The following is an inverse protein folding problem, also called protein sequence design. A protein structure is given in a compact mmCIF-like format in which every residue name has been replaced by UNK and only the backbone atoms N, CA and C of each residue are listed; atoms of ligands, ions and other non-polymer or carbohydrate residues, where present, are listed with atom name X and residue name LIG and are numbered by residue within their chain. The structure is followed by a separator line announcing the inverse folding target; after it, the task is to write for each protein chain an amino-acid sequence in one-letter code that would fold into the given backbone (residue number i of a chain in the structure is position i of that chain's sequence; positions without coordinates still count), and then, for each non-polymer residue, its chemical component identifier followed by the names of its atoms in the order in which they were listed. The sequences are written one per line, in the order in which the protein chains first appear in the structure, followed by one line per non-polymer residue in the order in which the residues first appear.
data_IF_823134398272
#
_entry.id   IF_823134398272
#
_cell.length_a   1.000
_cell.length_b   1.000
_cell.length_c   1.000
_cell.angle_alpha   90.00
_cell.angle_beta   90.00
_cell.angle_gamma   90.00
#
_symmetry.space_group_name_H-M   'P 1'
#
loop_
_entity.id
_entity.type
_entity.pdbx_description
1 polymer ?
#
# COMPACT_ATOMS: atom_id res chain seq x y z
N UNK A 1 -9.78 -2.68 -4.42
CA UNK A 1 -8.87 -3.11 -5.78
C UNK A 1 -8.85 -4.85 -5.04
N UNK A 2 -8.34 -5.99 -6.09
CA UNK A 2 -7.84 -7.30 -5.92
C UNK A 2 -7.54 -7.37 -7.54
N UNK A 3 -6.47 -8.52 -7.92
CA UNK A 3 -5.84 -8.89 -6.48
C UNK A 3 -5.30 -7.94 -5.96
N UNK A 4 -4.17 -8.21 -5.19
CA UNK A 4 -3.13 -7.51 -4.30
C UNK A 4 -1.91 -7.49 -4.79
N UNK A 5 -1.13 -8.81 -5.03
CA UNK A 5 -0.30 -8.54 -6.32
C UNK A 5 -0.27 -9.64 -7.53
N UNK A 6 0.80 -9.19 -8.19
CA UNK A 6 0.46 -10.48 -9.61
C UNK A 6 1.91 -10.99 -9.42
N UNK A 7 2.36 -12.62 -10.30
CA UNK A 7 3.60 -13.03 -10.34
C UNK A 7 3.65 -13.82 -11.76
N UNK A 8 4.84 -14.32 -12.40
CA UNK A 8 4.32 -15.12 -13.24
C UNK A 8 3.95 -16.73 -13.27
N UNK A 9 2.82 -16.71 -13.48
CA UNK A 9 1.92 -18.11 -13.78
C UNK A 9 1.99 -18.79 -14.53
N UNK A 10 2.90 -18.83 -15.56
CA UNK A 10 2.60 -19.48 -16.88
C UNK A 10 2.38 -18.75 -18.29
N UNK A 11 2.65 -19.28 -19.20
CA UNK A 11 2.09 -18.69 -20.42
C UNK A 11 1.00 -19.52 -21.20
N UNK A 12 0.46 -18.44 -22.33
CA UNK A 12 -0.92 -18.92 -23.23
C UNK A 12 -0.31 -18.17 -24.42
N UNK A 13 -0.30 -19.45 -25.41
CA UNK A 13 -0.01 -19.48 -26.65
C UNK A 13 -1.29 -19.91 -27.89
N UNK A 14 -1.74 -18.75 -28.70
CA UNK A 14 -2.76 -19.25 -29.62
C UNK A 14 -2.33 -19.40 -30.97
N UNK A 15 -2.95 -20.93 -31.36
CA UNK A 15 -2.23 -21.48 -32.41
C UNK A 15 -3.57 -22.14 -33.20
N UNK A 16 -3.89 -21.98 -34.50
CA UNK A 16 -5.13 -22.02 -35.20
C UNK A 16 -6.32 -21.55 -34.69
N UNK A 17 -6.15 -20.41 -34.14
CA UNK A 17 -7.25 -19.57 -33.80
C UNK A 17 -7.54 -20.73 -32.35
N UNK A 18 -7.02 -21.64 -31.92
CA UNK A 18 -7.47 -22.29 -30.65
C UNK A 18 -6.44 -21.44 -29.17
N UNK A 19 -6.66 -21.61 -28.27
CA UNK A 19 -6.12 -21.19 -26.74
C UNK A 19 -5.11 -22.19 -26.40
N UNK A 20 -4.10 -22.02 -26.05
CA UNK A 20 -3.42 -23.59 -25.28
C UNK A 20 -2.78 -22.85 -24.25
N UNK A 21 -2.73 -23.17 -23.06
CA UNK A 21 -2.63 -23.31 -21.79
C UNK A 21 -1.25 -24.64 -21.39
N UNK A 22 -0.11 -23.64 -20.71
CA UNK A 22 0.76 -24.83 -20.57
C UNK A 22 1.75 -25.57 -20.89
N UNK A 23 0.89 -26.13 -21.92
CA UNK A 23 1.72 -26.87 -22.74
C UNK A 23 2.89 -26.19 -23.58
N UNK A 24 4.04 -26.64 -23.63
CA UNK A 24 5.44 -26.46 -23.73
C UNK A 24 6.05 -25.21 -23.20
N UNK A 25 4.98 -24.35 -22.12
CA UNK A 25 5.19 -22.67 -22.31
C UNK A 25 4.34 -22.44 -20.53
N UNK A 26 4.42 -23.23 -20.37
CA UNK A 26 3.83 -23.63 -18.83
C UNK A 26 5.18 -23.33 -17.49
N UNK A 27 4.99 -22.59 -16.20
CA UNK A 27 5.70 -23.26 -15.46
C UNK A 27 6.25 -24.79 -15.30
N UNK A 28 7.17 -24.99 -15.33
CA UNK A 28 7.84 -26.69 -14.26
C UNK A 28 7.28 -26.89 -13.41
N UNK A 29 6.38 -27.86 -13.47
CA UNK A 29 6.00 -28.60 -12.03
C UNK A 29 6.12 -30.18 -12.08
N UNK A 30 5.64 -30.57 -11.34
CA UNK A 30 5.49 -31.95 -10.61
C UNK A 30 4.51 -32.66 -11.61
N UNK A 31 4.62 -33.73 -12.42
CA UNK A 31 3.71 -34.16 -13.07
C UNK A 31 2.76 -35.38 -11.89
N UNK A 32 1.54 -35.20 -11.64
CA UNK A 32 0.39 -36.93 -11.50
C UNK A 32 0.81 -38.02 -11.82
N UNK A 33 1.03 -37.72 -12.99
CA UNK A 33 1.35 -38.74 -13.82
C UNK A 33 3.15 -39.40 -14.05
N UNK A 34 3.67 -39.43 -13.00
CA UNK A 34 4.77 -39.44 -12.60
C UNK A 34 5.34 -41.15 -13.08
N UNK A 35 4.73 -42.23 -12.88
CA UNK A 35 5.11 -43.91 -12.64
C UNK A 35 5.15 -44.13 -14.08
N UNK A 36 6.31 -45.01 -14.53
CA UNK A 36 6.40 -45.28 -15.27
C UNK A 36 5.68 -46.36 -16.27
N UNK A 37 5.14 -46.90 -17.70
CA UNK A 37 6.17 -46.56 -18.64
C UNK A 37 6.29 -45.32 -19.34
N UNK A 38 5.19 -44.37 -18.88
CA UNK A 38 4.85 -43.76 -20.07
C UNK A 38 4.29 -42.12 -18.95
N UNK A 39 4.77 -42.35 -17.83
CA UNK A 39 5.28 -41.33 -16.94
C UNK A 39 6.13 -40.22 -17.23
N UNK A 40 5.72 -39.15 -16.83
CA UNK A 40 6.94 -38.11 -16.53
C UNK A 40 7.25 -37.17 -15.42
N UNK A 41 8.46 -36.59 -14.64
CA UNK A 41 8.73 -36.50 -13.62
C UNK A 41 8.22 -34.82 -13.64
N UNK A 42 8.05 -34.03 -14.85
CA UNK A 42 7.83 -32.97 -14.40
C UNK A 42 7.18 -32.55 -15.48
N UNK A 43 5.80 -31.56 -15.69
CA UNK A 43 5.22 -30.81 -16.87
C UNK A 43 5.06 -29.11 -16.62
N UNK A 44 5.11 -28.41 -17.85
CA UNK A 44 4.65 -27.27 -17.58
C UNK A 44 3.09 -27.23 -17.43
N UNK A 45 2.70 -26.29 -16.73
CA UNK A 45 1.38 -25.37 -16.93
C UNK A 45 1.14 -24.45 -16.20
N UNK A 46 -0.10 -23.69 -16.58
CA UNK A 46 -0.20 -22.23 -16.06
C UNK A 46 -1.14 -21.94 -15.42
N UNK A 47 -1.19 -21.35 -14.70
CA UNK A 47 -2.67 -20.74 -13.71
C UNK A 47 -1.77 -19.96 -12.55
N UNK A 48 -2.98 -19.22 -11.75
CA UNK A 48 -2.98 -18.05 -10.54
C UNK A 48 -2.45 -19.29 -10.13
N UNK A 49 -2.67 -20.50 -9.77
CA UNK A 49 -2.06 -21.64 -8.74
C UNK A 49 -0.88 -21.36 -9.16
N UNK A 50 0.20 -20.88 -9.76
CA UNK A 50 1.81 -21.03 -10.10
C UNK A 50 2.16 -19.58 -10.01
N UNK A 51 1.38 -18.84 -9.65
CA UNK A 51 1.74 -17.32 -8.88
C UNK A 51 2.15 -17.27 -7.95
N UNK A 52 0.69 -17.92 -7.31
CA UNK A 52 0.33 -17.75 -5.51
C UNK A 52 2.03 -18.16 -4.87
N UNK A 53 2.58 -19.45 -5.46
CA UNK A 53 3.69 -20.06 -4.49
C UNK A 53 4.77 -19.07 -4.20
N UNK A 54 5.08 -18.40 -5.71
CA UNK A 54 6.14 -17.42 -5.71
C UNK A 54 6.06 -16.39 -4.87
N UNK A 55 4.98 -15.71 -4.72
CA UNK A 55 4.34 -14.44 -3.69
C UNK A 55 4.58 -15.33 -2.41
N UNK A 56 3.92 -16.25 -1.93
CA UNK A 56 4.35 -17.17 -0.81
C UNK A 56 5.95 -16.92 0.06
N UNK A 57 6.69 -17.77 -1.50
CA UNK A 57 8.17 -17.89 -1.19
C UNK A 57 9.26 -16.46 -0.85
N UNK A 58 9.08 -15.57 -1.58
CA UNK A 58 8.97 -13.80 -1.74
C UNK A 58 8.69 -13.36 -0.18
N UNK A 59 7.18 -13.99 0.52
CA UNK A 59 6.49 -13.49 1.90
C UNK A 59 8.10 -14.47 2.83
N UNK A 60 8.01 -15.20 2.52
CA UNK A 60 8.98 -16.19 3.14
C UNK A 60 10.46 -15.71 3.84
N UNK A 61 10.99 -15.42 2.39
CA UNK A 61 12.16 -14.77 2.41
C UNK A 61 12.21 -13.53 2.94
N UNK A 62 11.29 -12.94 3.47
CA UNK A 62 11.10 -11.86 3.65
C UNK A 62 10.90 -11.58 5.69
N UNK A 63 10.37 -13.02 6.00
CA UNK A 63 10.22 -12.97 6.95
C UNK A 63 11.76 -14.10 8.04
N UNK A 64 12.47 -14.34 6.94
CA UNK A 64 14.32 -14.36 7.39
C UNK A 64 14.99 -12.78 7.67
N UNK A 65 14.83 -12.21 6.77
CA UNK A 65 15.59 -10.95 6.71
C UNK A 65 14.94 -9.89 7.59
N UNK A 66 13.48 -10.19 8.39
CA UNK A 66 12.89 -9.46 9.26
C UNK A 66 12.06 -10.51 10.09
N UNK A 67 13.17 -11.34 11.15
CA UNK A 67 12.35 -12.39 11.96
C UNK A 67 11.27 -11.92 13.07
N UNK A 68 11.15 -10.76 13.42
CA UNK A 68 10.30 -10.32 14.22
C UNK A 68 9.04 -9.03 13.69
N UNK A 69 9.24 -9.53 12.09
CA UNK A 69 8.06 -8.75 11.06
C UNK A 69 6.54 -9.24 11.69
N UNK A 70 5.74 -8.42 11.97
CA UNK A 70 4.33 -9.48 11.76
C UNK A 70 3.66 -9.80 10.24
N UNK A 71 2.94 -10.51 9.58
CA UNK A 71 2.42 -10.55 8.58
C UNK A 71 2.18 -9.11 7.70
N UNK A 72 1.49 -8.76 8.73
CA UNK A 72 1.15 -7.07 8.14
C UNK A 72 1.94 -6.52 7.67
N UNK A 73 3.32 -6.43 8.66
CA UNK A 73 4.29 -5.88 8.07
C UNK A 73 5.04 -6.21 6.65
N UNK A 74 4.86 -7.97 6.44
CA UNK A 74 5.56 -8.08 5.77
C UNK A 74 4.76 -8.15 4.10
N UNK A 75 2.96 -8.05 4.54
CA UNK A 75 2.57 -7.07 3.24
C UNK A 75 2.96 -6.28 2.99
N UNK A 76 2.98 -4.76 4.04
CA UNK A 76 3.25 -3.80 3.52
C UNK A 76 4.64 -3.84 2.83
N UNK A 77 5.36 -4.15 3.03
CA UNK A 77 6.68 -4.20 2.35
C UNK A 77 6.92 -4.63 1.39
N UNK A 78 5.70 -5.54 0.75
CA UNK A 78 5.81 -6.13 -0.45
C UNK A 78 4.78 -5.26 -0.96
N UNK A 79 4.07 -4.70 -1.15
CA UNK A 79 3.14 -3.47 -1.60
C UNK A 79 4.02 -2.30 -2.00
N UNK A 80 5.14 -1.93 -0.77
CA UNK A 80 6.22 -0.78 -0.88
C UNK A 80 7.00 -1.08 -2.37
N UNK A 81 6.92 -2.30 -2.03
CA UNK A 81 8.44 -2.92 -3.57
C UNK A 81 7.42 -3.03 -5.22
N UNK A 82 6.50 -3.37 -4.57
CA UNK A 82 5.66 -3.87 -5.90
C UNK A 82 5.66 -2.61 -7.35
N UNK A 83 5.90 -3.32 -8.39
CA UNK A 83 5.82 -2.37 -9.45
C UNK A 83 4.62 -3.34 -10.88
N UNK A 84 4.02 -2.72 -11.10
CA UNK A 84 2.80 -3.02 -12.41
C UNK A 84 4.25 -3.04 -13.68
N UNK A 85 3.61 -4.53 -14.18
CA UNK A 85 4.39 -5.30 -15.19
C UNK A 85 4.76 -3.79 -16.34
N UNK A 86 5.34 -3.49 -16.63
CA UNK A 86 6.12 -2.48 -18.41
C UNK A 86 5.54 -2.98 -19.51
N UNK A 87 5.35 -4.56 -19.70
CA UNK A 87 4.57 -5.53 -20.69
C UNK A 87 3.52 -5.74 -20.45
N UNK A 88 2.29 -5.10 -20.71
CA UNK A 88 1.03 -5.38 -20.83
C UNK A 88 0.53 -5.05 -22.17
N UNK A 89 -0.55 -6.07 -21.91
CA UNK A 89 -1.70 -6.14 -23.19
C UNK A 89 -2.01 -4.64 -24.06
N UNK A 90 -2.08 -4.37 -25.45
CA UNK A 90 -2.17 -3.82 -26.09
C UNK A 90 -3.48 -2.73 -25.09
N UNK A 91 -4.36 -3.31 -24.83
CA UNK A 91 -5.36 -2.70 -24.36
C UNK A 91 -5.46 -2.19 -22.74
N UNK A 92 -3.96 -2.47 -21.98
CA UNK A 92 -3.81 -2.03 -20.96
C UNK A 92 -2.28 -1.11 -20.65
N UNK A 93 -1.83 -1.39 -22.13
CA UNK A 93 -0.24 -0.75 -22.54
C UNK A 93 -0.28 0.48 -22.19
N UNK A 94 -1.36 1.67 -22.72
CA UNK A 94 -1.26 2.84 -22.23
C UNK A 94 -1.82 3.70 -20.99
N UNK A 95 -2.64 2.80 -20.36
CA UNK A 95 -3.77 3.23 -18.63
C UNK A 95 -1.95 3.29 -18.08
N UNK A 96 -2.65 4.54 -17.17
CA UNK A 96 -1.46 5.12 -16.23
C UNK A 96 -1.54 3.91 -15.38
N UNK A 97 -0.52 3.63 -14.15
CA UNK A 97 -0.71 2.87 -13.40
C UNK A 97 -1.36 2.97 -12.25
N UNK A 98 -2.41 3.77 -12.07
CA UNK A 98 -3.14 3.56 -10.44
C UNK A 98 -4.63 4.00 -11.20
N UNK A 99 -4.82 3.44 -12.77
CA UNK A 99 -5.97 3.20 -13.73
C UNK A 99 -6.91 2.27 -12.60
N UNK A 100 -8.42 2.01 -12.54
CA UNK A 100 -9.18 1.23 -11.88
C UNK A 100 -8.87 -0.52 -12.49
N UNK A 101 -8.44 -0.39 -13.89
CA UNK A 101 -8.34 -1.28 -14.93
C UNK A 101 -6.97 -1.92 -14.41
N UNK A 102 -5.77 -1.11 -14.31
CA UNK A 102 -4.91 -1.85 -14.08
C UNK A 102 -4.87 -1.95 -12.56
N UNK A 103 -5.35 -1.60 -10.97
CA UNK A 103 -4.88 -2.44 -10.33
C UNK A 103 -5.95 -3.34 -9.91
N UNK A 104 -7.24 -3.45 -10.81
CA UNK A 104 -8.09 -4.96 -10.79
C UNK A 104 -7.18 -5.63 -11.32
N UNK A 105 -6.60 -5.12 -12.30
CA UNK A 105 -6.07 -6.36 -13.29
C UNK A 105 -4.93 -6.63 -12.40
N UNK A 106 -3.70 -5.90 -12.19
CA UNK A 106 -2.53 -6.65 -11.54
C UNK A 106 -2.31 -6.21 -9.84
N UNK A 107 -3.12 -5.30 -9.51
CA UNK A 107 -3.06 -5.13 -8.14
C UNK A 107 -2.03 -4.00 -7.82
N UNK A 108 -1.32 -4.03 -7.10
CA UNK A 108 -0.01 -2.95 -6.06
C UNK A 108 1.43 -3.64 -7.64
N UNK A 109 1.30 -4.62 -8.10
CA UNK A 109 2.29 -5.34 -9.58
C UNK A 109 2.51 -6.94 -8.92
N UNK A 110 4.20 -6.59 -9.25
CA UNK A 110 5.05 -7.88 -8.74
C UNK A 110 6.09 -7.26 -8.17
N UNK A 111 5.63 -7.56 -7.10
CA UNK A 111 6.55 -7.28 -5.26
C UNK A 111 8.11 -7.85 -5.69
N UNK A 112 8.85 -6.65 -5.50
CA UNK A 112 10.56 -6.63 -5.70
C UNK A 112 11.41 -7.16 -4.27
N UNK A 113 11.97 -8.69 -4.39
CA UNK A 113 12.62 -8.81 -3.02
C UNK A 113 13.65 -7.77 -2.64
N UNK A 114 14.89 -7.31 -3.62
CA UNK A 114 15.78 -6.53 -3.20
C UNK A 114 15.00 -5.39 -2.59
N UNK A 115 14.33 -4.74 -2.96
CA UNK A 115 13.67 -3.33 -3.18
C UNK A 115 12.67 -3.62 -1.43
N UNK A 116 12.61 -4.74 -1.59
CA UNK A 116 11.73 -4.99 0.21
C UNK A 116 12.22 -5.25 1.46
N UNK A 117 13.77 -5.07 0.64
CA UNK A 117 14.67 -5.88 2.33
C UNK A 117 15.62 -4.85 2.48
N UNK A 118 16.05 -3.59 1.41
CA UNK A 118 17.09 -3.14 1.54
C UNK A 118 16.18 -1.80 0.83
N UNK A 119 17.27 -0.61 1.59
CA UNK A 119 17.50 0.57 1.20
C UNK A 119 18.72 1.07 0.45
N UNK A 120 18.62 1.16 -0.72
CA UNK A 120 19.90 1.51 -1.70
C UNK A 120 19.85 3.19 -1.46
N UNK A 121 21.17 3.78 -1.94
CA UNK A 121 21.61 5.03 -1.72
C UNK A 121 20.91 6.26 -2.00
N UNK A 122 20.27 5.85 -2.94
CA UNK A 122 18.81 6.65 -3.22
C UNK A 122 17.35 6.51 -3.30
N UNK A 123 17.50 5.59 -1.76
CA UNK A 123 15.91 5.18 -1.18
C UNK A 123 16.58 5.39 0.28
N UNK A 124 14.84 5.63 0.49
CA UNK A 124 15.01 5.31 2.52
C UNK A 124 13.68 4.55 2.46
N UNK A 125 13.48 3.72 3.55
CA UNK A 125 12.31 3.02 4.36
C UNK A 125 12.07 3.32 5.42
N UNK A 126 11.37 3.78 6.00
CA UNK A 126 11.01 3.79 7.51
C UNK A 126 9.63 3.44 7.85
N UNK A 127 9.59 2.12 8.57
CA UNK A 127 8.86 0.98 9.53
C UNK A 127 8.36 1.50 10.54
N UNK A 128 7.23 1.29 10.78
CA UNK A 128 6.84 1.00 11.93
C UNK A 128 4.99 -0.18 12.01
N UNK A 129 5.33 -1.38 13.01
CA UNK A 129 4.27 -1.77 13.16
C UNK A 129 3.72 -2.11 14.73
N UNK A 130 2.25 -1.80 14.90
CA UNK A 130 1.78 -1.03 15.91
C UNK A 130 0.25 -1.68 16.26
N UNK A 131 -0.15 -0.93 17.62
CA UNK A 131 -1.73 -1.52 18.00
C UNK A 131 -2.32 -0.13 18.20
N UNK A 132 -3.38 -0.10 17.56
CA UNK A 132 -4.05 1.19 17.42
C UNK A 132 -5.31 0.95 18.30
N UNK A 133 -6.11 1.69 19.43
CA UNK A 133 -7.44 2.05 19.97
C UNK A 133 -8.18 1.90 18.60
N UNK A 134 -9.16 1.34 18.80
CA UNK A 134 -10.52 1.50 17.57
C UNK A 134 -10.93 3.36 17.68
N UNK A 135 -11.16 3.84 16.38
CA UNK A 135 -11.96 5.26 16.67
C UNK A 135 -10.96 5.90 17.10
N UNK A 136 -9.42 5.93 16.84
CA UNK A 136 -8.68 6.60 17.05
C UNK A 136 -7.41 6.41 15.99
N UNK A 137 -6.25 7.98 16.10
CA UNK A 137 -5.41 8.24 14.90
C UNK A 137 -4.52 8.02 15.40
N UNK A 138 -3.03 7.50 14.56
CA UNK A 138 -2.14 7.76 15.38
C UNK A 138 -0.62 8.71 14.26
N UNK A 139 0.17 9.52 14.65
CA UNK A 139 0.75 10.54 14.04
C UNK A 139 2.40 10.04 13.93
N UNK A 140 2.80 10.35 12.95
CA UNK A 140 4.06 10.00 12.39
C UNK A 140 5.15 11.01 11.85
N UNK A 141 6.02 11.58 12.61
CA UNK A 141 6.86 12.67 11.89
C UNK A 141 7.52 11.98 10.94
N UNK A 142 7.94 12.45 9.80
CA UNK A 142 9.23 11.38 9.13
C UNK A 142 9.75 12.64 9.55
N UNK A 143 11.52 11.75 9.20
CA UNK A 143 12.89 12.63 9.19
C UNK A 143 13.09 13.74 7.68
N UNK A 144 13.41 14.85 8.22
CA UNK A 144 13.32 16.27 6.82
C UNK A 144 13.97 15.46 6.08
N UNK A 145 13.62 15.91 5.02
CA UNK A 145 13.73 15.22 3.39
C UNK A 145 14.81 16.36 3.10
N UNK A 146 16.37 15.75 2.67
CA UNK A 146 17.52 16.88 2.01
C UNK A 146 17.16 17.97 1.02
N UNK A 147 17.79 18.60 1.01
CA UNK A 147 17.99 19.74 0.14
C UNK A 147 17.86 19.69 -1.33
N UNK A 148 18.50 18.32 -1.52
CA UNK A 148 19.31 17.83 -2.77
C UNK A 148 17.71 17.01 -2.98
N UNK A 149 16.86 16.31 -2.53
CA UNK A 149 15.66 16.17 -2.97
C UNK A 149 14.88 16.35 -3.99
N UNK A 150 14.57 17.69 -3.64
CA UNK A 150 14.30 19.30 -4.42
C UNK A 150 14.55 20.05 -5.36
N UNK A 151 16.13 19.67 -5.49
CA UNK A 151 16.90 20.35 -6.60
C UNK A 151 17.34 19.98 -7.83
N UNK A 152 18.20 18.44 -7.37
CA UNK A 152 18.56 17.61 -8.15
C UNK A 152 17.30 17.37 -9.43
N UNK A 153 17.63 17.19 -10.40
CA UNK A 153 17.14 16.72 -11.64
C UNK A 153 16.40 15.18 -11.67
N UNK A 154 15.03 14.94 -11.50
CA UNK A 154 14.98 13.42 -11.44
C UNK A 154 13.74 13.81 -10.92
N UNK A 155 12.76 12.61 -10.83
CA UNK A 155 11.19 11.96 -10.34
C UNK A 155 11.70 11.81 -8.43
N UNK A 156 11.25 12.51 -7.51
CA UNK A 156 11.46 12.09 -6.29
C UNK A 156 9.84 11.65 -6.30
N UNK A 157 9.85 10.36 -5.06
CA UNK A 157 8.34 9.68 -5.19
C UNK A 157 8.43 9.63 -3.36
N UNK A 158 7.39 9.57 -2.90
CA UNK A 158 6.48 9.06 -1.57
C UNK A 158 5.89 8.10 -1.51
N UNK A 159 6.05 6.63 -1.29
CA UNK A 159 5.11 5.76 -1.08
C UNK A 159 5.21 5.58 0.08
N UNK A 160 3.58 5.16 0.53
CA UNK A 160 2.67 5.25 2.10
C UNK A 160 2.34 3.41 1.52
N UNK A 161 2.67 2.77 2.33
CA UNK A 161 1.78 1.21 2.70
C UNK A 161 1.32 0.72 3.92
N UNK A 162 0.14 0.51 3.95
CA UNK A 162 -0.48 -0.12 5.15
C UNK A 162 -1.41 -1.43 4.66
N UNK A 163 -0.82 -2.16 6.24
CA UNK A 163 -1.66 -3.31 6.26
C UNK A 163 -2.25 -3.82 7.52
N UNK A 164 -3.21 -4.39 7.56
CA UNK A 164 -3.82 -4.30 8.66
C UNK A 164 -4.63 -5.65 8.40
N UNK A 165 -5.40 -6.52 9.76
CA UNK A 165 -5.62 -7.72 9.41
C UNK A 165 -7.52 -7.79 10.98
N UNK A 166 -7.93 -7.15 10.08
CA UNK A 166 -9.48 -6.97 10.88
C UNK A 166 -10.26 -8.32 11.31
N UNK A 167 -10.95 -7.77 11.84
CA UNK A 167 -12.25 -9.17 12.27
C UNK A 167 -12.80 -9.44 10.68
N UNK A 168 -13.33 -10.31 10.04
CA UNK A 168 -14.44 -10.05 8.93
C UNK A 168 -15.44 -11.24 9.01
N UNK A 169 -16.69 -10.38 8.19
CA UNK A 169 -17.86 -11.45 8.33
C UNK A 169 -18.40 -11.48 7.29
N UNK A 170 -18.36 -12.55 6.61
CA UNK A 170 -18.51 -13.08 4.88
C UNK A 170 -19.86 -12.76 4.88
N UNK A 171 -20.85 -12.74 6.07
CA UNK A 171 -22.46 -12.45 5.88
C UNK A 171 -22.63 -11.01 5.69
N UNK A 172 -21.78 -10.08 5.78
CA UNK A 172 -21.75 -8.31 5.26
C UNK A 172 -21.33 -8.51 3.75
N UNK A 173 -22.08 -8.28 2.83
CA UNK A 173 -21.60 -7.83 1.61
C UNK A 173 -20.59 -6.33 1.17
N UNK A 174 -21.26 -5.53 2.03
CA UNK A 174 -21.02 -3.96 2.22
C UNK A 174 -20.33 -3.62 3.28
N UNK A 175 -20.43 -4.51 4.28
CA UNK A 175 -19.45 -4.05 5.51
C UNK A 175 -18.49 -5.01 6.08
N UNK A 176 -18.08 -6.20 4.82
CA UNK A 176 -16.99 -7.10 4.65
C UNK A 176 -16.15 -7.13 6.23
N UNK A 177 -15.79 -6.03 6.75
CA UNK A 177 -14.92 -5.34 7.54
C UNK A 177 -15.11 -4.78 8.52
N UNK A 178 -14.67 -5.62 9.82
CA UNK A 178 -15.35 -5.12 11.22
C UNK A 178 -14.19 -3.80 11.95
N UNK A 179 -13.35 -3.41 10.89
CA UNK A 179 -12.58 -2.02 10.87
C UNK A 179 -12.26 -1.95 9.89
N UNK A 180 -11.84 -0.44 9.46
CA UNK A 180 -11.41 0.03 8.51
C UNK A 180 -10.33 1.31 9.18
N UNK A 181 -8.99 1.56 8.23
CA UNK A 181 -7.85 1.74 8.39
C UNK A 181 -7.80 2.99 7.31
N UNK A 182 -7.07 4.09 7.36
CA UNK A 182 -6.85 5.19 6.68
C UNK A 182 -5.51 5.54 6.54
N UNK A 183 -4.69 6.01 6.00
CA UNK A 183 -3.62 7.06 5.75
C UNK A 183 -3.55 8.39 4.67
N UNK A 184 -3.16 9.58 5.52
CA UNK A 184 -3.12 11.05 5.04
C UNK A 184 -1.80 11.73 5.16
N UNK A 185 -1.37 11.89 4.00
CA UNK A 185 0.29 12.52 4.23
C UNK A 185 -0.10 13.64 4.63
N UNK A 186 0.68 14.59 5.18
CA UNK A 186 0.65 16.60 5.78
C UNK A 186 1.84 16.53 5.21
N UNK A 187 1.74 18.13 4.91
CA UNK A 187 3.25 18.87 4.40
C UNK A 187 2.53 20.13 4.80
N UNK A 188 3.83 21.08 5.55
CA UNK A 188 3.43 21.91 6.10
C UNK A 188 2.75 22.57 7.01
N UNK A 189 2.62 21.68 7.76
CA UNK A 189 2.00 21.66 9.01
C UNK A 189 2.26 21.00 10.44
N UNK A 190 2.16 21.39 11.45
CA UNK A 190 2.34 21.09 12.71
C UNK A 190 1.95 19.80 13.07
N UNK A 191 2.50 19.29 13.88
CA UNK A 191 1.48 17.98 14.30
C UNK A 191 0.68 18.09 15.12
N UNK A 192 0.28 19.06 15.75
CA UNK A 192 -1.05 19.46 16.39
C UNK A 192 -1.94 20.22 15.13
N UNK A 193 -2.12 21.00 14.27
CA UNK A 193 -2.72 20.93 13.43
C UNK A 193 -2.97 20.05 12.96
N UNK A 194 -2.26 18.89 12.39
CA UNK A 194 -2.59 17.24 11.74
C UNK A 194 -3.53 17.26 12.57
N UNK A 195 -3.26 16.59 14.06
CA UNK A 195 -4.53 16.13 15.03
C UNK A 195 -5.97 16.39 15.59
N UNK A 196 -5.81 18.11 15.10
CA UNK A 196 -7.07 18.81 15.27
C UNK A 196 -8.26 18.63 13.64
N UNK A 197 -7.21 18.83 12.60
CA UNK A 197 -7.83 18.46 11.36
C UNK A 197 -8.11 16.96 11.24
N UNK A 198 -7.66 15.96 11.98
CA UNK A 198 -7.92 14.57 11.65
C UNK A 198 -8.96 14.20 13.17
N UNK A 199 -8.87 14.79 14.43
CA UNK A 199 -9.90 14.99 14.91
C UNK A 199 -11.53 15.39 14.71
N UNK A 200 -11.57 16.88 14.02
CA UNK A 200 -12.20 17.32 13.47
C UNK A 200 -13.27 16.66 12.05
N UNK A 201 -12.20 15.70 11.69
CA UNK A 201 -13.13 14.54 10.61
C UNK A 201 -13.42 13.93 11.24
N UNK A 202 -12.81 12.89 12.29
CA UNK A 202 -13.88 12.20 13.15
C UNK A 202 -14.89 12.31 13.87
N UNK A 203 -15.01 13.61 14.35
CA UNK A 203 -16.69 13.43 15.06
C UNK A 203 -17.45 14.07 13.91
N UNK A 204 -17.44 14.94 13.07
CA UNK A 204 -18.32 15.47 12.26
C UNK A 204 -18.56 14.77 11.08
N UNK A 205 -18.15 13.63 10.78
CA UNK A 205 -18.47 12.33 10.16
C UNK A 205 -19.00 11.64 11.33
N UNK A 206 -18.45 11.56 12.28
CA UNK A 206 -19.38 10.36 13.46
C UNK A 206 -20.95 11.07 13.52
N UNK A 207 -21.19 12.53 13.66
CA UNK A 207 -22.41 13.03 14.13
C UNK A 207 -23.42 12.98 12.79
N UNK A 208 -22.75 13.01 11.40
CA UNK A 208 -23.64 12.92 10.15
C UNK A 208 -24.13 11.47 10.19
N UNK A 209 -23.16 10.32 10.85
CA UNK A 209 -23.61 8.91 10.02
C UNK A 209 -24.79 8.96 11.25
N UNK A 210 -24.84 8.91 12.68
CA UNK A 210 -25.13 8.72 13.55
C UNK A 210 -26.96 9.60 13.39
N UNK A 211 -26.87 10.62 12.77
CA UNK A 211 -28.19 11.00 12.18
C UNK A 211 -29.14 10.46 11.18
N UNK A 212 -28.51 9.46 10.26
CA UNK A 212 -28.75 8.38 9.72
C UNK A 212 -29.23 7.13 9.95
N UNK A 213 -29.42 6.84 11.34
CA UNK A 213 -30.39 5.65 11.94
C UNK A 213 -31.14 6.23 11.79
N UNK A 214 -32.31 6.33 11.15
CA UNK A 214 -33.95 7.01 11.54
C UNK A 214 -34.80 6.80 9.75
N UNK A 215 -34.71 5.85 9.52
CA UNK A 215 -36.32 5.86 8.63
C UNK A 215 -36.40 6.07 6.95
N UNK A 216 -35.71 5.03 6.41
CA UNK A 216 -36.44 4.97 5.01
C UNK A 216 -35.63 5.88 3.35
N UNK A 217 -35.18 5.13 2.86
CA UNK A 217 -34.74 5.49 1.33
C UNK A 217 -35.63 6.55 0.61
N UNK A 218 -35.42 8.07 0.48
CA UNK A 218 -35.49 8.70 -0.35
C UNK A 218 -34.38 9.59 -0.83
N UNK A 219 -33.92 9.78 -2.16
CA UNK A 219 -33.03 9.95 -3.07
C UNK A 219 -33.10 11.73 -2.51
N UNK A 220 -32.44 12.35 -1.49
CA UNK A 220 -32.73 13.83 -1.28
C UNK A 220 -31.25 13.86 -1.71
N UNK A 221 -31.27 14.71 -3.41
CA UNK A 221 -30.11 15.34 -3.76
C UNK A 221 -29.17 16.51 -3.12
N UNK A 222 -28.20 16.38 -1.99
CA UNK A 222 -27.23 16.47 -1.59
C UNK A 222 -26.85 17.80 -2.78
N UNK A 223 -26.66 18.83 -2.35
CA UNK A 223 -26.28 20.05 -2.94
C UNK A 223 -24.56 19.44 -3.97
N UNK A 224 -25.00 20.14 -4.86
CA UNK A 224 -23.75 19.58 -5.69
C UNK A 224 -22.51 19.97 -5.08
N UNK A 225 -21.92 18.57 -4.88
CA UNK A 225 -20.22 18.53 -4.76
C UNK A 225 -19.63 19.24 -5.22
N UNK A 226 -18.98 20.13 -5.56
CA UNK A 226 -18.30 21.28 -5.89
C UNK A 226 -16.76 20.21 -5.67
N UNK A 227 -16.37 19.33 -6.51
CA UNK A 227 -15.23 18.76 -7.11
C UNK A 227 -14.20 18.91 -5.37
N UNK A 228 -14.85 18.24 -4.41
CA UNK A 228 -13.44 17.87 -3.30
C UNK A 228 -13.80 16.63 -3.20
N UNK A 229 -13.03 15.57 -3.35
CA UNK A 229 -13.20 13.90 -3.41
C UNK A 229 -12.36 14.17 -1.58
N UNK A 230 -13.12 13.77 -0.58
CA UNK A 230 -12.35 13.17 0.51
C UNK A 230 -11.46 13.62 0.86
N UNK A 231 -10.58 14.78 0.95
CA UNK A 231 -9.50 15.28 1.27
C UNK A 231 -9.81 15.94 2.45
N UNK A 232 -8.90 15.37 3.16
CA UNK A 232 -8.27 16.49 4.71
C UNK A 232 -8.31 17.62 4.39
N UNK A 233 -8.37 19.14 4.45
CA UNK A 233 -7.76 20.24 3.88
C UNK A 233 -6.20 19.96 4.04
N UNK A 234 -5.56 20.46 3.20
CA UNK A 234 -4.17 20.42 3.03
C UNK A 234 -3.11 18.87 3.29
N UNK A 235 -4.19 18.17 3.11
CA UNK A 235 -3.11 16.45 2.76
C UNK A 235 -2.75 16.55 1.57
N UNK A 236 -1.65 15.81 1.32
CA UNK A 236 -0.78 15.50 0.36
C UNK A 236 -1.89 15.01 -0.71
N UNK A 237 -1.98 15.19 -2.01
CA UNK A 237 -2.89 14.05 -2.72
C UNK A 237 -1.87 12.89 -3.16
N UNK A 238 -2.71 11.74 -3.06
CA UNK A 238 -1.73 10.35 -3.33
C UNK A 238 -2.64 9.31 -4.00
N UNK A 239 -1.99 9.00 -4.62
CA UNK A 239 -2.44 7.96 -6.02
C UNK A 239 -2.09 6.74 -5.88
N UNK A 240 -3.18 5.58 -5.72
CA UNK A 240 -4.33 6.00 -5.85
C UNK A 240 -5.47 6.30 -4.64
N UNK A 241 -6.45 7.31 -5.12
CA UNK A 241 -6.91 8.06 -4.07
C UNK A 241 -7.41 6.60 -2.79
N UNK A 242 -7.56 7.87 -1.46
CA UNK A 242 -7.82 7.19 -0.22
C UNK A 242 -9.75 5.91 -0.50
N UNK A 243 -10.36 6.51 -1.03
CA UNK A 243 -11.88 5.78 -1.47
C UNK A 243 -11.63 4.10 -1.96
N UNK A 244 -10.99 4.37 -3.14
CA UNK A 244 -10.54 3.32 -3.42
C UNK A 244 -9.85 2.32 -2.49
N UNK A 245 -8.92 2.91 -2.05
CA UNK A 245 -7.63 1.71 -1.25
C UNK A 245 -8.25 1.55 0.24
N UNK A 246 -9.23 2.04 0.65
CA UNK A 246 -10.25 2.07 1.63
C UNK A 246 -11.23 0.62 2.39
N UNK A 247 -10.98 0.20 1.38
CA UNK A 247 -11.61 -1.14 0.86
C UNK A 247 -11.03 -1.99 1.05
N UNK A 248 -9.86 -1.87 1.12
CA UNK A 248 -9.13 -2.75 1.24
C UNK A 248 -7.94 -3.48 2.76
N UNK A 249 -7.22 -4.24 2.98
CA UNK A 249 -6.68 -4.32 4.45
C UNK A 249 -5.23 -4.91 3.74
N UNK A 250 -5.01 -4.42 2.77
CA UNK A 250 -3.59 -3.84 2.15
C UNK A 250 -3.74 -2.64 1.60
N UNK A 251 -3.00 -1.58 1.71
CA UNK A 251 -3.30 -0.23 1.03
C UNK A 251 -1.85 0.14 0.54
N UNK A 252 -1.54 0.98 -1.00
CA UNK A 252 -0.52 1.71 -1.34
C UNK A 252 -0.98 2.75 -1.96
N UNK A 253 -0.37 3.88 -1.61
CA UNK A 253 -0.57 4.80 -2.62
C UNK A 253 1.34 5.93 -2.73
N UNK A 254 0.97 6.50 -3.56
CA UNK A 254 2.23 7.05 -3.92
C UNK A 254 1.76 9.24 -4.37
N UNK A 255 3.15 9.55 -4.22
CA UNK A 255 2.94 11.23 -4.70
C UNK A 255 4.39 10.72 -5.20
N UNK A 256 3.96 11.22 -6.51
CA UNK A 256 5.55 11.83 -7.11
C UNK A 256 5.84 13.61 -6.90
N UNK A 257 7.36 13.59 -6.76
CA UNK A 257 8.25 14.87 -6.30
C UNK A 257 8.94 15.16 -7.97
N UNK A 258 8.16 16.03 -8.64
CA UNK A 258 9.17 16.08 -9.85
C UNK A 258 9.33 17.63 -10.45
N UNK A 259 8.60 18.52 -10.05
CA UNK A 259 8.54 19.81 -10.30
C UNK A 259 8.40 20.65 -9.04
N UNK A 260 9.58 21.40 -9.20
CA UNK A 260 9.31 23.10 -8.43
C UNK A 260 8.79 23.52 -7.84
N UNK A 261 7.21 23.67 -8.37
CA UNK A 261 6.20 23.61 -8.02
C UNK A 261 5.76 23.38 -6.58
N UNK A 262 6.34 21.64 -6.19
CA UNK A 262 5.81 21.40 -4.74
C UNK A 262 6.34 22.21 -3.18
N UNK A 263 6.24 22.78 -2.90
CA UNK A 263 6.20 23.99 -1.89
C UNK A 263 6.49 22.30 -0.49
N UNK A 264 7.36 23.21 -0.01
CA UNK A 264 7.91 22.42 0.71
C UNK A 264 8.68 23.84 1.88
N UNK A 265 8.10 24.12 2.73
CA UNK A 265 9.17 24.95 3.78
C UNK A 265 10.15 24.62 4.92
N UNK A 266 9.85 23.49 4.82
CA UNK A 266 11.52 22.28 5.24
C UNK A 266 10.69 21.66 6.85
N UNK A 267 9.13 21.98 7.04
CA UNK A 267 8.24 21.26 8.54
C UNK A 267 8.53 19.61 7.56
N UNK A 268 8.82 19.05 9.05
CA UNK A 268 8.47 17.41 8.56
C UNK A 268 7.14 17.35 8.18
N UNK A 269 7.55 16.45 6.96
CA UNK A 269 6.06 15.55 6.79
C UNK A 269 5.19 14.68 7.93
N UNK A 270 3.89 14.40 8.20
CA UNK A 270 3.48 14.22 9.23
C UNK A 270 2.48 12.97 8.47
N UNK A 271 2.61 11.80 8.86
CA UNK A 271 1.69 10.44 8.43
C UNK A 271 0.99 10.51 9.14
N UNK A 272 -0.87 10.76 9.17
CA UNK A 272 -1.46 10.04 10.03
C UNK A 272 -2.43 9.03 9.70
N UNK A 273 -2.46 7.66 10.56
CA UNK A 273 -3.03 6.47 10.22
C UNK A 273 -4.57 6.63 11.30
N UNK A 274 -5.58 6.64 10.69
CA UNK A 274 -6.94 6.18 10.85
C UNK A 274 -7.37 4.99 10.95
N UNK A 275 -7.72 4.85 12.00
CA UNK A 275 -8.59 3.71 12.76
C UNK A 275 -10.04 3.65 12.82
N UNK A 276 -10.99 3.08 12.36
CA UNK A 276 -12.55 3.19 12.50
C UNK A 276 -12.96 2.14 12.88
N UNK A 277 -13.83 1.88 13.64
CA UNK A 277 -14.96 0.52 14.26
C UNK A 277 -16.12 0.86 12.99
N UNK A 278 -15.66 -0.09 12.29
CA UNK A 278 -17.25 -0.33 11.41
C UNK A 278 -18.67 -1.23 12.18
N UNK A 279 -18.59 -2.57 12.39
CA UNK A 279 -19.16 -3.52 13.29
C UNK A 279 -18.24 -4.32 14.23
N UNK A 280 -17.28 -3.85 14.47
CA UNK A 280 -16.81 -5.05 15.41
C UNK A 280 -16.77 -4.73 16.72
N UNK A 281 -17.33 -6.09 17.55
CA UNK A 281 -18.09 -6.18 18.98
C UNK A 281 -17.05 -5.36 19.48
N UNK A 282 -17.41 -4.57 20.99
CA UNK A 282 -16.65 -4.02 22.33
C UNK A 282 -15.83 -5.06 22.53
N UNK A 283 -15.94 -6.38 22.51
CA UNK A 283 -14.84 -7.28 22.78
C UNK A 283 -13.15 -7.25 21.89
N UNK A 284 -13.39 -6.16 20.99
CA UNK A 284 -12.31 -5.82 19.71
C UNK A 284 -12.12 -4.20 20.04
N UNK A 285 -11.43 -4.04 21.23
CA UNK A 285 -10.96 -2.71 21.30
C UNK A 285 -9.31 -2.14 20.63
N UNK A 286 -9.21 -3.09 19.98
CA UNK A 286 -7.79 -2.75 19.45
C UNK A 286 -7.15 -3.44 17.88
N UNK A 287 -6.73 -3.00 16.92
CA UNK A 287 -6.34 -2.89 15.71
C UNK A 287 -4.75 -3.13 15.52
N UNK A 288 -3.96 -4.48 14.86
CA UNK A 288 -2.79 -4.08 14.62
C UNK A 288 -2.81 -4.25 13.54
N UNK A 289 -1.77 -2.94 13.19
CA UNK A 289 -1.72 -2.68 11.32
C UNK A 289 0.22 -2.53 11.28
N UNK A 290 1.10 -2.67 10.24
CA UNK A 290 2.06 -1.93 9.91
C UNK A 290 2.06 -1.05 9.12
N UNK A 291 2.65 -0.17 8.87
CA UNK A 291 2.74 1.02 7.70
C UNK A 291 4.31 1.05 7.56
N UNK A 292 4.87 1.11 6.32
CA UNK A 292 5.78 1.32 5.62
C UNK A 292 5.87 2.80 4.99
N UNK A 293 6.64 3.49 4.81
CA UNK A 293 7.07 4.73 4.12
C UNK A 293 8.40 4.43 3.58
N UNK A 294 7.77 4.47 1.75
CA UNK A 294 9.14 4.20 0.83
C UNK A 294 9.45 5.48 0.37
N UNK A 295 10.62 6.36 0.86
CA UNK A 295 11.62 7.27 0.03
C UNK A 295 12.26 7.61 -1.08
N UNK A 296 12.05 7.56 -2.44
CA UNK A 296 12.89 7.69 -3.37
C UNK A 296 13.22 8.40 -4.57
N UNK A 297 13.96 8.23 -4.99
CA UNK A 297 14.68 9.44 -6.13
C UNK A 297 15.09 8.98 -7.21
N UNK A 298 15.04 9.38 -8.68
CA UNK A 298 15.80 8.55 -9.44
C UNK A 298 17.49 8.57 -9.73
N UNK A 299 17.62 9.76 -9.10
CA UNK A 299 19.21 10.08 -9.19
C UNK A 299 19.99 9.37 -8.46
N UNK A 300 20.71 9.33 -8.22
CA UNK A 300 21.79 7.99 -7.03
C UNK A 300 22.78 9.34 -6.34
N UNK A 301 22.55 10.25 -7.18
CA UNK A 301 23.24 11.54 -6.32
C UNK A 301 22.84 12.09 -4.51
N UNK A 302 21.19 11.62 -4.96
CA UNK A 302 20.21 12.33 -3.41
C UNK A 302 20.10 11.02 -2.55
N UNK A 303 21.76 11.00 -1.36
CA UNK A 303 21.62 10.15 -0.41
C UNK A 303 20.93 10.05 0.26
N UNK A 304 19.04 9.67 0.38
CA UNK A 304 18.53 9.85 1.43
C UNK A 304 18.66 8.74 2.45
N UNK A 305 19.44 7.17 2.21
CA UNK A 305 19.60 6.74 3.12
C UNK A 305 20.18 6.99 4.32
N UNK A 306 21.83 7.90 3.89
CA UNK A 306 22.58 7.81 4.89
C UNK A 306 22.05 9.31 5.58
N UNK A 307 21.57 10.32 4.78
CA UNK A 307 20.68 11.53 5.47
C UNK A 307 19.62 11.14 6.74
N UNK A 308 18.84 9.70 6.22
CA UNK A 308 17.65 10.02 7.30
C UNK A 308 18.22 9.33 8.41
N UNK A 309 19.30 8.12 8.12
CA UNK A 309 20.01 7.38 9.07
C UNK A 309 20.44 8.33 9.90
N UNK A 310 21.08 9.47 9.31
CA UNK A 310 21.94 10.36 10.14
C UNK A 310 21.04 11.19 11.49
N UNK A 311 19.91 11.64 11.02
CA UNK A 311 18.82 12.43 11.31
C UNK A 311 18.50 11.32 12.47
N UNK A 312 17.88 10.22 12.34
CA UNK A 312 17.60 9.36 13.16
C UNK A 312 18.42 8.84 14.62
N UNK A 313 19.10 9.07 14.15
CA UNK A 313 20.85 8.64 15.23
C UNK A 313 20.70 9.82 16.05
N UNK A 314 20.39 11.16 15.87
CA UNK A 314 20.72 12.21 16.61
C UNK A 314 19.20 12.17 17.58
N UNK A 315 17.89 12.09 17.34
CA UNK A 315 16.63 12.24 17.59
C UNK A 315 16.91 11.17 18.65
N UNK A 316 17.78 9.88 18.44
CA UNK A 316 17.61 8.43 19.64
C UNK A 316 18.51 9.07 20.51
N UNK A 317 19.69 9.89 20.45
CA UNK A 317 20.94 10.05 21.08
C UNK A 317 20.25 11.45 22.48
N UNK A 318 19.46 12.23 21.40
CA UNK A 318 18.70 13.07 22.73
C UNK A 318 17.55 12.50 23.44
N UNK A 319 17.26 11.44 23.00
CA UNK A 319 16.16 10.83 23.70
C UNK A 319 16.80 9.57 24.85
N UNK A 320 17.86 9.35 25.09
CA UNK A 320 18.76 8.65 25.93
C UNK A 320 19.71 9.38 27.02
N UNK A 321 20.08 10.61 26.70
CA UNK A 321 20.35 11.65 27.74
C UNK A 321 19.29 11.93 28.51
N UNK A 322 18.02 11.23 28.82
CA UNK A 322 17.39 11.89 29.92
C UNK A 322 17.11 10.84 31.00
#
# INVERSE_FOLDING_TARGET
MKPEFVEFGGDMHIDAGRLFTGQHWGVPTTSASFAPPEGRLFRPLAGTSFAAPKIANLAARLFREFPNASSNLIRALMASSAAVPISRPPSLTDLPHDATEILCTYGYGQPDFDRARWSAENDAMLLAQESIQLDDFALYTLPILPAEFFTTRGVGAITVSLAFDPPTRHTRLNSYLGVTMETHLFRNRTVEQVAESVRAYTREEREAIADRQGVELRKVQLPRRSKMEGSLPSSVEMSPGVNLRKKGTLQRSRCEISSSRWSYDGSPLVLAVICRREWAPETISTQRYAVVVSLTHASGSVHLHEHIRTQLRLTQRVRIQG
#
